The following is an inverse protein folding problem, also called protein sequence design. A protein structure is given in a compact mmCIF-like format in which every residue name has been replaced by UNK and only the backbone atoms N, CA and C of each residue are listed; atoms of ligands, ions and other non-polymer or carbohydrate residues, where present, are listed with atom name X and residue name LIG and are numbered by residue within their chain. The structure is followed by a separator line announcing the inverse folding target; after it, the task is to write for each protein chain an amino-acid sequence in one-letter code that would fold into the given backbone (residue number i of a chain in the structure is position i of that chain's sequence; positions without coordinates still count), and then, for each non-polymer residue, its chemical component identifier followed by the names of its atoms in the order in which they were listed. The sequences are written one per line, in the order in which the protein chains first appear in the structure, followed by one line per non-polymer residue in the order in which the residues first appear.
data_IF_530468740419
#
_entry.id   IF_530468740419
#
_cell.length_a   1.000
_cell.length_b   1.000
_cell.length_c   1.000
_cell.angle_alpha   90.00
_cell.angle_beta   90.00
_cell.angle_gamma   90.00
#
_symmetry.space_group_name_H-M   'P 1'
#
loop_
_entity.id
_entity.type
_entity.pdbx_description
1 polymer ?
#
# COMPACT_ATOMS: atom_id res chain seq x y z
N UNK A 1 -16.73 -11.27 -25.23
CA UNK A 1 -17.70 -10.19 -24.06
C UNK A 1 -16.20 -10.48 -23.36
N UNK A 2 -15.69 -9.00 -23.45
CA UNK A 2 -14.05 -8.63 -22.64
C UNK A 2 -13.88 -8.96 -21.22
N UNK A 3 -13.10 -9.86 -20.89
CA UNK A 3 -12.73 -10.26 -19.39
C UNK A 3 -12.53 -8.55 -18.89
N UNK A 4 -13.56 -7.81 -18.09
CA UNK A 4 -13.05 -6.68 -17.21
C UNK A 4 -11.64 -7.26 -16.04
N UNK A 5 -10.58 -6.71 -15.75
CA UNK A 5 -9.64 -7.39 -15.59
C UNK A 5 -10.16 -6.25 -14.18
N UNK A 6 -10.59 -6.76 -13.22
CA UNK A 6 -11.12 -6.15 -11.86
C UNK A 6 -10.08 -6.17 -11.34
N UNK A 7 -8.77 -5.74 -12.02
CA UNK A 7 -7.26 -5.43 -10.81
C UNK A 7 -7.98 -3.83 -10.53
N UNK A 8 -7.44 -3.68 -8.97
CA UNK A 8 -7.70 -2.73 -8.56
C UNK A 8 -6.97 -1.68 -8.77
N UNK A 9 -6.67 -0.60 -9.19
CA UNK A 9 -5.52 -0.10 -9.76
C UNK A 9 -4.58 0.91 -8.63
N UNK A 10 -3.59 1.17 -8.39
CA UNK A 10 -2.51 1.28 -7.42
C UNK A 10 -3.07 2.71 -7.54
N UNK A 11 -2.57 3.29 -6.08
CA UNK A 11 -2.55 4.68 -6.17
C UNK A 11 -1.89 5.44 -6.52
N UNK A 12 -1.86 6.79 -6.38
CA UNK A 12 -0.89 7.70 -7.50
C UNK A 12 -0.39 8.71 -6.51
N UNK A 13 0.95 9.25 -6.43
CA UNK A 13 1.65 10.28 -5.42
C UNK A 13 1.13 11.38 -5.99
N UNK A 14 1.27 12.71 -5.23
CA UNK A 14 0.79 13.92 -5.86
C UNK A 14 1.78 14.31 -6.72
N UNK A 15 2.83 13.70 -7.06
CA UNK A 15 4.10 13.75 -8.15
C UNK A 15 3.51 13.06 -9.02
N UNK A 16 2.87 12.29 -9.51
CA UNK A 16 2.90 11.37 -10.59
C UNK A 16 1.17 11.86 -11.00
N UNK A 17 0.44 12.54 -10.39
CA UNK A 17 -0.04 13.61 -10.86
C UNK A 17 0.05 14.53 -11.36
N UNK A 18 1.31 15.62 -10.80
CA UNK A 18 1.68 16.43 -11.41
C UNK A 18 2.00 16.23 -12.57
N UNK A 19 2.69 15.13 -12.77
CA UNK A 19 3.43 14.50 -13.96
C UNK A 19 1.97 14.46 -15.31
N UNK A 20 1.35 13.60 -14.71
CA UNK A 20 0.07 13.86 -15.87
C UNK A 20 -0.36 14.76 -15.98
N UNK A 21 -0.25 15.71 -15.09
CA UNK A 21 -0.79 17.17 -14.96
C UNK A 21 -0.44 18.11 -16.18
N UNK A 22 0.78 17.75 -16.02
CA UNK A 22 1.72 18.78 -17.52
C UNK A 22 1.81 17.52 -18.85
N UNK A 23 1.58 16.53 -18.68
CA UNK A 23 1.22 16.23 -19.80
C UNK A 23 0.62 16.27 -20.28
N UNK A 24 -0.63 16.05 -19.87
CA UNK A 24 -2.55 16.69 -20.46
C UNK A 24 -2.24 18.23 -20.44
N UNK A 25 -1.50 19.00 -20.27
CA UNK A 25 -0.93 20.46 -20.65
C UNK A 25 -0.44 20.72 -21.80
N UNK A 26 0.46 19.58 -22.57
CA UNK A 26 1.54 19.89 -23.19
C UNK A 26 0.66 19.70 -24.17
N UNK A 27 -0.08 18.16 -24.18
CA UNK A 27 -0.97 17.70 -25.37
C UNK A 27 -2.24 18.08 -25.43
N UNK A 28 -2.46 19.76 -24.79
CA UNK A 28 -3.65 20.07 -24.82
C UNK A 28 -2.95 21.39 -25.82
N UNK A 29 -1.92 21.94 -25.82
CA UNK A 29 -1.27 23.36 -26.66
C UNK A 29 -0.73 22.05 -27.88
N UNK A 30 -0.49 20.59 -27.92
CA UNK A 30 -0.15 20.43 -29.05
C UNK A 30 -1.63 20.00 -29.98
N UNK A 31 -2.83 20.20 -29.35
CA UNK A 31 -4.11 20.10 -30.15
C UNK A 31 -3.51 20.82 -31.41
N UNK A 32 -3.65 20.57 -32.53
CA UNK A 32 -2.78 20.97 -34.07
C UNK A 32 -2.18 19.73 -34.70
N UNK A 33 -1.21 19.72 -34.36
CA UNK A 33 -0.17 18.75 -35.00
C UNK A 33 -0.90 17.53 -35.03
N UNK A 34 -0.68 16.91 -36.22
CA UNK A 34 -1.12 15.16 -36.15
C UNK A 34 0.05 14.86 -35.64
N UNK A 35 0.55 14.94 -34.44
CA UNK A 35 1.23 13.83 -33.71
C UNK A 35 0.84 13.31 -33.15
N UNK A 36 1.50 12.02 -32.34
CA UNK A 36 0.83 10.87 -31.04
C UNK A 36 0.73 11.87 -30.12
N UNK A 37 -0.01 11.36 -28.83
CA UNK A 37 -0.25 11.98 -28.01
C UNK A 37 1.21 11.48 -26.85
N UNK A 38 1.23 12.49 -26.35
CA UNK A 38 2.58 12.42 -25.45
C UNK A 38 2.07 11.70 -24.02
N UNK A 39 2.55 11.13 -23.74
CA UNK A 39 2.51 10.46 -22.39
C UNK A 39 3.20 10.45 -21.40
N UNK A 40 3.22 10.14 -19.83
CA UNK A 40 4.41 10.04 -18.90
C UNK A 40 5.11 8.91 -19.54
N UNK A 41 6.05 9.10 -19.50
CA UNK A 41 7.53 8.11 -20.23
C UNK A 41 8.61 8.53 -19.05
N UNK A 42 9.32 7.63 -19.26
CA UNK A 42 11.11 7.77 -17.70
C UNK A 42 11.54 9.06 -18.46
N UNK A 43 11.58 9.00 -19.55
CA UNK A 43 12.68 10.47 -20.31
C UNK A 43 12.39 12.24 -19.69
N UNK A 44 10.60 12.29 -19.64
CA UNK A 44 10.04 13.00 -18.97
C UNK A 44 9.81 13.64 -17.62
N UNK A 45 10.24 12.43 -16.78
CA UNK A 45 10.35 12.55 -15.58
C UNK A 45 11.37 13.39 -14.93
N UNK A 46 12.20 13.28 -15.58
CA UNK A 46 13.98 14.62 -15.04
C UNK A 46 13.58 15.38 -14.73
N UNK A 47 12.43 16.40 -16.03
CA UNK A 47 11.95 18.30 -16.27
C UNK A 47 11.02 18.15 -15.34
N UNK A 48 10.13 16.98 -14.95
CA UNK A 48 9.04 17.00 -14.06
C UNK A 48 9.21 17.52 -12.80
N UNK A 49 10.50 16.67 -11.80
CA UNK A 49 11.09 16.56 -11.09
C UNK A 49 11.65 18.45 -10.98
N UNK A 50 12.54 18.49 -12.22
CA UNK A 50 13.19 20.22 -11.52
C UNK A 50 12.36 21.13 -11.71
N UNK A 51 10.65 21.33 -12.10
CA UNK A 51 9.70 21.83 -12.11
C UNK A 51 9.53 22.16 -10.86
N UNK A 52 8.94 20.48 -10.15
CA UNK A 52 8.21 20.46 -8.73
C UNK A 52 8.78 20.32 -7.55
N UNK A 53 10.74 20.80 -7.54
CA UNK A 53 11.42 21.16 -6.65
C UNK A 53 11.02 22.83 -6.43
N UNK A 54 10.99 23.15 -7.52
CA UNK A 54 10.79 24.74 -7.59
C UNK A 54 9.41 25.02 -7.29
N UNK A 55 7.99 24.38 -7.17
CA UNK A 55 6.97 24.43 -6.75
C UNK A 55 6.51 24.81 -5.17
N UNK A 56 6.17 25.56 -4.45
CA UNK A 56 5.79 26.06 -3.25
C UNK A 56 4.58 24.96 -2.77
N UNK A 57 4.86 24.41 -1.39
CA UNK A 57 3.53 24.08 -0.65
C UNK A 57 2.47 23.96 -1.01
N UNK A 58 1.97 25.23 -1.19
CA UNK A 58 0.58 25.91 -1.59
C UNK A 58 -0.02 25.26 -2.78
N UNK A 59 1.35 25.46 -3.97
CA UNK A 59 1.11 24.96 -4.96
C UNK A 59 1.11 23.37 -5.30
N UNK A 60 1.56 22.48 -4.22
CA UNK A 60 1.64 21.15 -4.20
C UNK A 60 0.34 20.91 -3.51
N UNK A 61 -0.08 21.46 -2.60
CA UNK A 61 -1.20 20.97 -1.94
C UNK A 61 -2.69 20.52 -2.48
N UNK A 62 -2.66 21.31 -4.10
CA UNK A 62 -3.92 20.59 -4.79
C UNK A 62 -3.57 19.31 -5.30
N UNK A 63 -1.96 18.67 -5.37
CA UNK A 63 -1.81 17.60 -5.50
C UNK A 63 -1.94 16.65 -4.28
N UNK A 64 -1.49 16.88 -3.21
CA UNK A 64 -1.33 16.11 -2.15
C UNK A 64 -2.83 15.80 -1.59
N UNK A 65 -4.02 16.94 -2.35
CA UNK A 65 -5.39 16.50 -2.08
C UNK A 65 -5.90 15.50 -3.14
N UNK A 66 -5.39 15.81 -4.16
CA UNK A 66 -5.61 14.56 -5.46
C UNK A 66 -4.66 13.15 -4.48
N UNK A 67 -4.03 13.10 -4.32
CA UNK A 67 -3.29 11.77 -3.73
C UNK A 67 -3.96 11.54 -2.43
N UNK A 68 -4.75 12.39 -1.64
CA UNK A 68 -5.32 11.88 -0.44
C UNK A 68 -6.70 10.99 -1.09
N UNK A 69 -7.53 11.71 -2.07
CA UNK A 69 -8.44 11.21 -2.61
C UNK A 69 -8.66 9.77 -3.55
N UNK A 70 -7.05 9.74 -4.56
CA UNK A 70 -6.88 8.86 -4.54
C UNK A 70 -6.81 7.34 -3.74
N UNK A 71 -6.00 7.66 -2.58
CA UNK A 71 -5.79 6.83 -0.87
C UNK A 71 -7.33 6.39 -0.68
N UNK A 72 -8.11 7.29 -0.72
CA UNK A 72 -9.78 7.03 -0.67
C UNK A 72 -10.37 6.18 -1.34
N UNK A 73 -10.19 6.46 -2.41
CA UNK A 73 -10.98 5.32 -3.81
C UNK A 73 -10.26 4.36 -3.64
N UNK A 74 -8.89 4.06 -3.18
CA UNK A 74 -8.06 2.94 -3.31
C UNK A 74 -8.68 2.26 -2.02
N UNK A 75 -8.88 2.87 -1.00
CA UNK A 75 -9.58 1.84 0.13
C UNK A 75 -10.93 1.31 0.37
N UNK A 76 -11.60 2.15 -0.43
CA UNK A 76 -13.31 2.34 -0.90
C UNK A 76 -13.05 1.10 -1.82
N UNK A 77 -11.94 1.06 -3.17
CA UNK A 77 -12.33 -0.55 -3.92
C UNK A 77 -11.93 -1.88 -3.44
N UNK A 78 -10.79 -1.52 -2.60
CA UNK A 78 -9.91 -3.01 -1.65
C UNK A 78 -11.57 -3.13 -0.62
N UNK A 79 -12.33 -2.69 0.42
CA UNK A 79 -13.30 -2.55 0.90
C UNK A 79 -14.21 -3.35 0.23
N UNK A 80 -14.86 -2.80 -0.85
CA UNK A 80 -16.25 -3.16 -1.47
C UNK A 80 -15.58 -4.35 -2.62
N UNK A 81 -14.30 -4.78 -2.58
CA UNK A 81 -14.21 -6.06 -3.87
C UNK A 81 -13.36 -7.03 -3.08
N UNK A 82 -14.13 -7.97 -2.05
CA UNK A 82 -12.94 -9.21 -1.77
C UNK A 82 -12.62 -10.04 -2.18
N UNK A 83 -12.64 -9.94 -3.29
CA UNK A 83 -11.78 -11.16 -4.48
C UNK A 83 -10.69 -10.56 -5.04
N UNK A 84 -10.27 -9.36 -5.00
CA UNK A 84 -8.75 -8.90 -5.13
C UNK A 84 -8.12 -8.98 -4.32
N UNK A 85 -7.52 -10.40 -3.17
CA UNK A 85 -6.28 -10.73 -2.80
C UNK A 85 -5.19 -11.20 -3.47
N UNK A 86 -5.40 -10.48 -4.69
CA UNK A 86 -4.08 -10.11 -5.57
C UNK A 86 -3.00 -9.33 -4.73
N UNK A 87 -2.15 -10.07 -4.19
CA UNK A 87 -0.29 -10.05 -3.84
C UNK A 87 -0.20 -8.84 -4.65
N UNK A 88 -0.01 -7.76 -4.28
CA UNK A 88 0.47 -6.17 -4.45
C UNK A 88 1.22 -5.72 -3.92
N UNK A 89 2.30 -5.54 -3.70
CA UNK A 89 3.39 -5.27 -2.52
C UNK A 89 3.12 -4.88 -1.27
N UNK A 90 2.99 -5.18 -0.62
CA UNK A 90 3.80 -5.08 0.89
C UNK A 90 5.43 -4.77 0.82
N UNK A 91 5.45 -3.52 0.45
CA UNK A 91 6.87 -2.68 0.80
C UNK A 91 7.08 -3.02 2.33
N UNK A 92 7.85 -4.70 2.80
CA UNK A 92 8.53 -4.84 3.62
C UNK A 92 7.45 -4.43 4.93
N UNK A 93 6.16 -5.30 4.63
CA UNK A 93 5.37 -4.99 6.52
C UNK A 93 6.38 -5.37 7.37
N UNK A 94 6.51 -4.14 8.07
CA UNK A 94 6.70 -4.77 9.77
C UNK A 94 6.13 -5.64 10.03
N UNK A 95 7.35 -7.01 10.71
CA UNK A 95 6.07 -7.85 10.61
C UNK A 95 5.18 -7.80 12.18
N UNK A 96 4.16 -7.66 11.92
CA UNK A 96 2.84 -7.73 12.78
C UNK A 96 2.98 -8.06 13.79
N UNK A 97 2.91 -7.07 15.12
CA UNK A 97 3.40 -7.88 16.40
C UNK A 97 2.57 -9.32 16.99
N UNK A 98 1.79 -9.94 16.16
CA UNK A 98 1.06 -10.80 16.05
C UNK A 98 2.19 -11.94 15.52
N UNK A 99 2.93 -11.72 14.55
CA UNK A 99 3.56 -12.51 13.79
C UNK A 99 4.27 -13.10 14.64
N UNK A 100 5.38 -11.75 15.23
CA UNK A 100 6.32 -12.26 16.45
C UNK A 100 5.87 -12.49 17.58
N UNK A 101 4.72 -12.59 17.70
CA UNK A 101 4.09 -13.55 19.11
C UNK A 101 3.70 -14.48 18.79
N UNK A 102 3.01 -15.11 17.25
CA UNK A 102 2.38 -16.23 16.62
C UNK A 102 4.08 -17.30 16.54
N UNK A 103 4.98 -16.83 16.07
CA UNK A 103 6.29 -17.18 16.09
C UNK A 103 6.90 -17.63 17.64
N UNK A 104 6.34 -17.19 18.47
CA UNK A 104 7.18 -17.74 19.80
C UNK A 104 6.68 -18.36 20.49
N UNK A 105 5.19 -18.57 20.01
CA UNK A 105 4.16 -19.39 21.32
C UNK A 105 4.10 -20.36 20.12
N UNK A 106 4.13 -20.64 19.01
CA UNK A 106 4.07 -21.90 18.08
C UNK A 106 4.71 -23.23 18.33
N UNK A 107 5.89 -22.58 18.88
CA UNK A 107 7.20 -23.87 19.05
C UNK A 107 6.62 -24.16 20.86
N UNK A 108 5.79 -23.82 21.33
CA UNK A 108 5.36 -24.03 22.59
C UNK A 108 3.31 -25.02 22.41
N UNK A 109 3.37 -24.51 21.75
CA UNK A 109 2.46 -25.36 20.98
C UNK A 109 2.43 -26.17 20.29
N UNK A 110 3.34 -26.21 19.55
CA UNK A 110 3.40 -27.50 18.77
C UNK A 110 4.10 -28.84 20.00
N UNK A 111 4.69 -27.96 21.17
CA UNK A 111 4.87 -29.25 22.10
C UNK A 111 3.70 -30.24 22.61
N UNK A 112 3.04 -29.02 22.87
CA UNK A 112 1.68 -29.01 23.92
C UNK A 112 0.37 -29.85 23.14
N UNK A 113 0.72 -29.95 22.03
CA UNK A 113 -0.54 -30.56 20.72
C UNK A 113 0.14 -30.85 20.26
N UNK A 114 0.98 -32.30 19.73
CA UNK A 114 1.91 -32.99 18.86
C UNK A 114 0.93 -33.63 17.44
N UNK A 115 -0.46 -33.39 18.10
CA UNK A 115 -1.30 -33.94 17.34
C UNK A 115 -1.93 -32.99 16.23
N UNK A 116 -2.01 -31.43 16.25
CA UNK A 116 -2.74 -30.38 15.91
C UNK A 116 -1.92 -30.44 14.38
N UNK A 117 -2.28 -29.88 13.36
CA UNK A 117 -1.60 -29.23 11.71
C UNK A 117 -1.47 -27.78 12.42
N UNK A 118 -0.51 -27.81 11.23
CA UNK A 118 0.19 -25.76 11.07
C UNK A 118 -0.80 -25.04 11.44
N UNK A 119 -2.38 -25.24 10.52
CA UNK A 119 -3.53 -24.58 10.32
C UNK A 119 -3.68 -24.40 11.92
N UNK A 120 -4.47 -25.46 12.52
CA UNK A 120 -4.69 -25.67 14.22
C UNK A 120 -3.84 -24.57 15.40
N UNK A 121 -2.70 -24.77 15.28
CA UNK A 121 -1.60 -24.42 15.88
C UNK A 121 -1.67 -22.58 15.51
N UNK A 122 -2.16 -22.61 14.21
CA UNK A 122 -2.24 -20.97 13.97
C UNK A 122 -3.52 -20.78 14.39
N UNK A 123 -4.34 -21.18 14.70
CA UNK A 123 -6.06 -21.14 15.45
C UNK A 123 -5.36 -20.15 16.70
N UNK A 124 -4.71 -21.23 17.48
CA UNK A 124 -4.68 -21.86 19.10
C UNK A 124 -3.87 -20.33 19.17
N UNK A 125 -2.94 -19.95 18.26
CA UNK A 125 -2.26 -18.02 18.37
C UNK A 125 -3.26 -17.21 18.07
N UNK A 126 -4.11 -17.77 17.48
CA UNK A 126 -5.00 -16.26 17.57
C UNK A 126 -5.75 -16.05 18.72
N UNK A 127 -6.46 -17.19 18.64
CA UNK A 127 -6.89 -17.44 20.19
C UNK A 127 -6.67 -16.66 21.50
N UNK A 128 -4.99 -16.97 21.45
CA UNK A 128 -4.20 -16.17 22.80
C UNK A 128 -3.85 -15.11 22.53
N UNK A 129 -4.04 -14.77 21.50
CA UNK A 129 -3.26 -13.13 21.14
C UNK A 129 -5.02 -12.13 21.15
N UNK A 130 -5.88 -12.98 21.25
CA UNK A 130 -7.18 -12.37 21.61
C UNK A 130 -7.44 -11.92 22.74
N UNK A 131 -7.06 -13.08 23.63
CA UNK A 131 -7.12 -13.20 25.23
C UNK A 131 -6.01 -12.31 25.40
N UNK A 132 -4.89 -11.60 24.82
CA UNK A 132 -4.22 -10.84 25.91
C UNK A 132 -4.65 -9.78 26.01
N UNK A 133 -3.89 -9.08 27.33
CA UNK A 133 -4.42 -7.81 27.95
C UNK A 133 -4.05 -6.67 27.07
N UNK A 134 -3.89 -5.54 27.12
CA UNK A 134 -3.93 -4.23 26.62
C UNK A 134 -2.58 -3.78 26.56
N UNK A 135 -1.76 -4.27 28.17
CA UNK A 135 -0.50 -3.99 28.28
C UNK A 135 -0.05 -4.99 27.72
N UNK A 136 -0.14 -6.31 27.70
CA UNK A 136 0.36 -7.39 26.53
C UNK A 136 0.65 -7.09 25.07
N UNK A 137 -0.49 -6.65 24.59
CA UNK A 137 -0.17 -6.56 22.90
C UNK A 137 0.63 -5.15 22.87
N UNK A 138 0.52 -4.17 24.27
CA UNK A 138 1.63 -2.69 23.79
C UNK A 138 3.20 -3.75 23.45
N UNK A 139 3.13 -4.68 24.89
CA UNK A 139 4.73 -5.29 24.59
C UNK A 139 4.93 -5.68 23.06
N UNK A 140 4.08 -6.65 22.87
CA UNK A 140 4.30 -7.41 21.46
C UNK A 140 4.28 -6.05 20.21
N UNK A 141 3.80 -5.20 20.18
CA UNK A 141 3.70 -3.72 19.14
C UNK A 141 5.29 -3.40 19.83
N UNK A 142 5.66 -2.85 20.67
CA UNK A 142 7.20 -2.29 21.03
C UNK A 142 8.25 -3.17 20.68
N UNK A 143 8.12 -4.65 20.83
CA UNK A 143 8.78 -5.39 20.49
C UNK A 143 8.57 -5.58 18.78
N UNK A 144 7.72 -5.28 18.31
CA UNK A 144 7.86 -5.51 16.75
C UNK A 144 8.71 -4.22 16.32
N UNK A 145 7.90 -3.27 16.82
CA UNK A 145 8.97 -1.58 16.30
C UNK A 145 9.87 -1.53 16.71
N UNK A 146 10.72 -2.19 17.63
CA UNK A 146 12.29 -2.49 17.70
C UNK A 146 13.42 -3.00 17.26
N UNK A 147 12.43 -4.57 16.66
CA UNK A 147 13.28 -5.37 15.99
C UNK A 147 13.30 -4.86 14.23
N UNK A 148 12.92 -3.54 14.05
CA UNK A 148 12.99 -2.57 12.72
C UNK A 148 14.13 -1.67 12.75
N UNK A 149 15.00 -1.59 13.94
CA UNK A 149 15.76 -0.76 14.35
C UNK A 149 17.21 -1.58 13.70
#
# INVERSE_FOLDING_TARGET
MSQSNNQIRPTKTAFEFYCQMIVDEQNARNKGEKGDKIVVKEANIPWCYKRWEKMTEKEKQRFNDLEAKDMERYHAEMASNPSTSGSGRSTHQSESAFFIFAHDKRHALEQKFPRYDEAQIAQECLKLWNQLSPGERHFWQQKAYEGHL
#
